data_IF_112299472922
#
_entry.id   IF_112299472922
#
_cell.length_a   1.000
_cell.length_b   1.000
_cell.length_c   1.000
_cell.angle_alpha   90.00
_cell.angle_beta   90.00
_cell.angle_gamma   90.00
#
_symmetry.space_group_name_H-M   'P 1'
#
loop_
_entity.id
_entity.type
_entity.pdbx_description
1 polymer ?
#
# COMPACT_ATOMS: atom_id res chain seq x y z
N UNK A 1 -23.79 -29.23 -54.41
CA UNK A 1 -22.66 -27.86 -53.64
C UNK A 1 -23.49 -27.47 -52.18
N UNK A 2 -24.44 -28.70 -51.04
CA UNK A 2 -24.74 -28.37 -50.02
C UNK A 2 -23.85 -27.79 -48.54
N UNK A 3 -22.83 -29.11 -49.04
CA UNK A 3 -21.50 -29.49 -48.16
C UNK A 3 -20.23 -27.99 -47.27
N UNK A 4 -20.27 -27.56 -48.23
CA UNK A 4 -19.39 -26.23 -48.18
C UNK A 4 -19.94 -25.01 -47.31
N UNK A 5 -21.03 -24.64 -47.54
CA UNK A 5 -22.44 -23.63 -46.74
C UNK A 5 -22.58 -23.99 -45.61
N UNK A 6 -22.71 -25.20 -45.47
CA UNK A 6 -22.96 -25.81 -43.59
C UNK A 6 -21.92 -25.46 -43.07
N UNK A 7 -20.45 -26.13 -43.62
CA UNK A 7 -19.01 -26.25 -42.35
C UNK A 7 -18.76 -24.46 -42.13
N UNK A 8 -18.97 -23.45 -43.43
CA UNK A 8 -18.89 -22.17 -43.12
C UNK A 8 -19.17 -21.69 -42.39
N UNK A 9 -20.88 -22.11 -41.95
CA UNK A 9 -21.96 -21.83 -40.98
C UNK A 9 -21.15 -21.88 -39.48
N UNK A 10 -21.00 -23.22 -39.54
CA UNK A 10 -20.58 -23.54 -38.42
C UNK A 10 -19.33 -23.28 -37.44
N UNK A 11 -18.41 -23.06 -38.62
CA UNK A 11 -17.15 -21.91 -37.98
C UNK A 11 -17.35 -20.79 -38.07
N UNK A 12 -18.11 -19.99 -38.75
CA UNK A 12 -18.64 -18.62 -37.81
C UNK A 12 -18.84 -18.93 -36.42
N UNK A 13 -20.02 -19.99 -36.22
CA UNK A 13 -20.68 -20.28 -35.01
C UNK A 13 -19.88 -20.25 -33.92
N UNK A 14 -18.67 -21.15 -34.12
CA UNK A 14 -17.67 -21.26 -33.44
C UNK A 14 -16.84 -20.27 -33.32
N UNK A 15 -16.88 -19.52 -34.18
CA UNK A 15 -15.51 -17.91 -33.58
C UNK A 15 -17.06 -17.27 -33.24
N UNK A 16 -18.00 -16.98 -33.39
CA UNK A 16 -19.13 -15.71 -32.71
C UNK A 16 -18.50 -16.33 -31.16
N UNK A 17 -18.72 -17.61 -30.45
CA UNK A 17 -18.69 -18.04 -29.22
C UNK A 17 -17.49 -17.85 -28.44
N UNK A 18 -16.12 -18.76 -29.02
CA UNK A 18 -14.69 -18.10 -28.63
C UNK A 18 -14.64 -16.76 -28.80
N UNK A 19 -15.25 -15.61 -29.51
CA UNK A 19 -14.87 -14.32 -29.16
C UNK A 19 -15.99 -13.97 -27.74
N UNK A 20 -17.24 -14.87 -28.10
CA UNK A 20 -18.24 -14.09 -26.64
C UNK A 20 -17.31 -14.73 -25.29
N UNK A 21 -16.55 -16.02 -25.16
CA UNK A 21 -15.56 -16.63 -24.11
C UNK A 21 -14.78 -15.94 -23.79
N UNK A 22 -13.78 -15.30 -25.09
CA UNK A 22 -13.10 -14.47 -24.81
C UNK A 22 -13.25 -13.06 -24.21
N UNK A 23 -14.35 -12.37 -24.21
CA UNK A 23 -14.85 -11.08 -23.81
C UNK A 23 -15.44 -11.57 -22.73
N UNK A 24 -15.83 -12.43 -22.15
CA UNK A 24 -16.30 -12.75 -20.75
C UNK A 24 -15.03 -13.01 -19.85
N UNK A 25 -14.24 -13.35 -20.28
CA UNK A 25 -12.74 -13.99 -19.32
C UNK A 25 -12.45 -12.62 -18.86
N UNK A 26 -12.15 -11.46 -20.05
CA UNK A 26 -11.54 -10.23 -19.95
C UNK A 26 -12.62 -9.11 -18.90
N UNK A 27 -13.65 -9.25 -19.02
CA UNK A 27 -14.98 -8.70 -18.17
C UNK A 27 -14.68 -9.62 -16.32
N UNK A 28 -14.32 -10.76 -16.06
CA UNK A 28 -13.85 -11.30 -15.27
C UNK A 28 -13.05 -10.94 -14.33
N UNK A 29 -11.53 -11.37 -15.53
CA UNK A 29 -10.52 -10.52 -14.86
C UNK A 29 -10.71 -9.39 -14.76
N UNK A 30 -11.02 -8.13 -15.02
CA UNK A 30 -11.30 -7.06 -14.62
C UNK A 30 -11.99 -6.62 -13.37
N UNK A 31 -13.14 -7.35 -12.90
CA UNK A 31 -13.82 -7.55 -11.55
C UNK A 31 -12.83 -8.12 -10.70
N UNK A 32 -12.00 -9.12 -11.05
CA UNK A 32 -11.70 -9.58 -9.66
C UNK A 32 -10.03 -8.45 -9.88
N UNK A 33 -9.49 -7.74 -10.44
CA UNK A 33 -8.77 -6.75 -10.22
C UNK A 33 -9.18 -5.62 -9.70
N UNK A 34 -10.42 -5.36 -9.81
CA UNK A 34 -11.09 -4.03 -8.63
C UNK A 34 -10.95 -4.73 -7.26
N UNK A 35 -11.66 -5.98 -7.10
CA UNK A 35 -11.85 -6.05 -5.76
C UNK A 35 -10.59 -6.28 -5.02
N UNK A 36 -9.62 -6.93 -6.22
CA UNK A 36 -8.16 -7.06 -5.20
C UNK A 36 -7.56 -5.87 -4.69
N UNK A 37 -7.79 -4.76 -5.80
CA UNK A 37 -7.32 -3.05 -5.56
C UNK A 37 -8.25 -2.36 -4.81
N UNK A 38 -9.57 -2.50 -4.05
CA UNK A 38 -9.62 -1.92 -2.79
C UNK A 38 -9.43 -2.84 -1.77
N UNK A 39 -9.27 -4.55 -1.29
CA UNK A 39 -9.20 -5.36 -0.34
C UNK A 39 -7.62 -4.79 -0.09
N UNK A 40 -6.78 -4.12 -0.99
CA UNK A 40 -5.39 -3.66 -0.84
C UNK A 40 -5.59 -2.43 -0.36
N UNK A 41 -6.29 -1.62 -0.68
CA UNK A 41 -6.33 -0.16 -0.09
C UNK A 41 -6.98 -0.59 1.07
N UNK A 42 -7.70 -1.51 1.55
CA UNK A 42 -9.09 -1.25 3.03
C UNK A 42 -7.63 -1.86 3.98
N UNK A 43 -6.65 -3.32 3.19
CA UNK A 43 -6.07 -3.44 4.27
C UNK A 43 -4.55 -2.33 4.71
N UNK A 44 -4.11 -1.53 3.87
CA UNK A 44 -3.31 -0.43 3.59
C UNK A 44 -3.91 0.66 4.53
N UNK A 45 -4.86 1.06 4.56
CA UNK A 45 -5.83 2.16 5.42
C UNK A 45 -5.63 1.18 7.19
N UNK A 46 -6.51 0.19 7.06
CA UNK A 46 -6.69 0.00 8.27
C UNK A 46 -5.41 -0.09 9.12
N UNK A 47 -4.41 -0.98 8.68
CA UNK A 47 -3.15 -0.57 8.71
C UNK A 47 -2.80 0.83 9.60
N UNK A 48 -2.58 1.58 8.61
CA UNK A 48 -2.06 3.31 9.26
C UNK A 48 -3.32 3.61 10.29
N UNK A 49 -4.44 3.25 10.36
CA UNK A 49 -5.57 3.15 11.44
C UNK A 49 -4.71 3.07 12.64
N UNK A 50 -4.41 1.76 13.07
CA UNK A 50 -3.50 1.11 13.91
C UNK A 50 -2.58 1.18 14.11
N UNK A 51 -1.80 2.15 13.36
CA UNK A 51 -0.40 2.71 13.84
C UNK A 51 -0.36 3.93 14.14
N UNK A 52 -1.48 4.63 13.97
CA UNK A 52 -2.05 5.85 14.44
C UNK A 52 -2.52 6.17 15.58
N UNK A 53 -3.52 5.03 15.86
CA UNK A 53 -4.21 4.83 17.28
C UNK A 53 -3.12 4.44 18.14
N UNK A 54 -2.16 3.44 18.53
CA UNK A 54 -1.40 2.62 19.05
C UNK A 54 0.32 4.21 19.67
N UNK A 55 0.48 5.25 18.23
CA UNK A 55 1.08 6.24 18.66
C UNK A 55 0.46 7.14 19.26
N UNK A 56 -1.13 7.35 19.12
CA UNK A 56 -1.95 8.11 20.19
C UNK A 56 -1.44 7.66 21.76
N UNK A 57 -1.82 6.57 21.71
CA UNK A 57 -2.23 5.22 22.68
C UNK A 57 -0.34 6.09 24.03
N UNK A 58 0.71 5.70 22.93
CA UNK A 58 1.96 6.62 23.58
C UNK A 58 2.23 7.79 23.87
N UNK A 59 1.49 8.49 23.14
CA UNK A 59 1.54 10.27 23.48
C UNK A 59 0.80 10.19 24.92
N UNK A 60 -0.09 9.67 25.00
CA UNK A 60 -1.06 9.70 26.45
C UNK A 60 -0.65 8.95 27.34
N UNK A 61 0.69 7.70 27.39
CA UNK A 61 0.60 7.10 28.62
C UNK A 61 2.84 7.57 28.67
N UNK A 62 3.15 7.76 27.64
CA UNK A 62 4.74 8.36 27.44
C UNK A 62 5.20 9.27 28.37
N UNK A 63 4.98 10.17 29.45
CA UNK A 63 5.41 10.83 29.92
C UNK A 63 7.28 11.85 29.67
N UNK A 64 8.22 10.78 29.06
CA UNK A 64 9.23 11.48 28.66
C UNK A 64 9.06 11.41 26.60
N UNK A 65 9.54 12.65 26.54
CA UNK A 65 9.36 12.77 25.10
C UNK A 65 10.35 12.47 24.36
N UNK A 66 11.68 12.30 24.60
CA UNK A 66 12.51 11.05 23.93
C UNK A 66 12.37 9.79 23.90
N UNK A 67 11.20 9.15 24.90
CA UNK A 67 11.10 8.07 24.82
C UNK A 67 9.80 7.68 23.86
N UNK A 68 8.98 8.41 23.90
CA UNK A 68 7.56 8.84 23.34
C UNK A 68 8.22 9.00 21.68
N UNK A 69 9.11 10.04 21.16
CA UNK A 69 9.86 9.98 19.95
C UNK A 69 10.49 8.75 19.44
N UNK A 70 11.49 8.20 20.63
CA UNK A 70 11.72 6.71 19.58
C UNK A 70 10.41 5.88 19.59
N UNK A 71 9.40 5.38 20.56
CA UNK A 71 8.44 4.78 20.73
C UNK A 71 7.60 4.96 18.94
N UNK A 72 7.22 6.09 19.30
CA UNK A 72 6.58 6.45 17.50
C UNK A 72 7.21 6.20 16.69
N UNK A 73 8.40 6.51 16.57
CA UNK A 73 9.25 5.72 15.19
C UNK A 73 8.99 4.66 15.26
N UNK A 74 9.15 3.65 16.27
CA UNK A 74 9.40 2.29 15.92
C UNK A 74 7.92 1.86 15.77
N UNK A 75 6.44 2.20 16.35
CA UNK A 75 5.20 1.92 15.77
C UNK A 75 5.21 2.45 14.57
N UNK A 76 5.60 3.50 13.60
CA UNK A 76 5.44 3.58 12.18
C UNK A 76 5.95 2.31 11.47
N UNK A 77 7.49 2.00 11.82
CA UNK A 77 8.30 0.91 11.12
C UNK A 77 7.92 -0.53 11.86
N UNK A 78 7.77 -0.49 12.56
CA UNK A 78 7.26 -2.23 13.00
C UNK A 78 5.53 -2.59 12.49
N UNK A 79 4.89 -1.71 13.32
CA UNK A 79 3.43 -2.07 13.18
C UNK A 79 2.93 -1.63 11.56
N UNK A 80 3.44 -0.50 10.82
CA UNK A 80 3.22 0.33 10.01
C UNK A 80 4.09 0.04 8.56
N UNK A 81 4.88 -0.92 8.78
CA UNK A 81 5.87 -1.43 7.75
C UNK A 81 6.56 -0.79 6.93
N UNK A 82 6.86 0.52 7.35
CA UNK A 82 7.30 1.72 6.46
C UNK A 82 9.31 1.12 6.56
N UNK A 83 10.26 1.50 5.56
CA UNK A 83 11.41 1.29 6.10
C UNK A 83 12.17 2.09 6.58
N UNK A 84 11.89 3.17 7.27
CA UNK A 84 12.01 3.84 8.19
C UNK A 84 11.11 5.46 9.08
N UNK A 85 11.56 5.69 10.13
CA UNK A 85 10.64 6.77 10.33
C UNK A 85 11.29 7.48 11.39
N UNK A 86 11.32 8.66 11.19
CA UNK A 86 12.30 9.78 12.28
C UNK A 86 11.69 10.98 12.88
N UNK A 87 12.09 11.54 13.57
CA UNK A 87 11.77 13.06 14.17
C UNK A 87 12.62 13.88 14.61
N UNK A 88 12.61 14.97 13.87
CA UNK A 88 13.38 16.40 14.36
C UNK A 88 12.47 17.06 15.08
N UNK A 89 13.73 17.62 15.71
CA UNK A 89 13.47 19.45 16.08
C UNK A 89 14.16 20.47 15.26
N UNK A 90 13.31 21.52 15.61
CA UNK A 90 14.13 22.58 14.70
C UNK A 90 14.81 23.02 16.12
N UNK A 91 16.25 23.41 15.93
CA UNK A 91 16.73 24.27 16.30
C UNK A 91 17.01 25.67 16.14
N UNK A 92 15.82 26.66 17.32
CA UNK A 92 15.72 28.13 16.69
C UNK A 92 16.90 29.06 16.74
N UNK A 93 17.85 28.56 17.07
CA UNK A 93 19.10 29.25 16.65
C UNK A 93 19.87 29.28 15.46
N UNK A 94 20.05 28.06 15.10
CA UNK A 94 20.76 27.15 13.76
C UNK A 94 20.23 27.31 12.74
N UNK A 95 18.51 27.73 12.83
CA UNK A 95 17.61 27.41 11.82
C UNK A 95 17.43 25.83 10.75
N UNK A 96 18.47 25.02 11.60
CA UNK A 96 18.82 23.37 11.02
C UNK A 96 17.48 23.08 12.12
N UNK A 97 17.13 21.61 11.44
CA UNK A 97 16.32 20.25 11.28
C UNK A 97 17.73 19.44 12.43
N UNK A 98 17.31 18.74 13.64
CA UNK A 98 17.89 18.13 14.44
C UNK A 98 17.20 16.85 14.27
N UNK A 99 17.27 15.30 13.69
CA UNK A 99 16.90 14.12 13.85
C UNK A 99 17.41 13.57 15.23
N UNK A 100 15.90 13.71 16.21
CA UNK A 100 16.33 13.61 17.86
C UNK A 100 15.73 11.62 17.86
N UNK A 101 14.79 11.26 17.17
CA UNK A 101 14.68 9.49 16.96
C UNK A 101 14.57 9.57 16.03
N UNK A 102 14.67 8.23 15.64
CA UNK A 102 14.51 7.12 14.98
C UNK A 102 14.53 6.01 14.87
N UNK A 103 14.09 5.31 14.05
CA UNK A 103 13.96 3.33 13.77
C UNK A 103 13.58 3.25 12.10
N UNK A 104 14.01 1.84 11.92
CA UNK A 104 14.37 1.42 10.92
C UNK A 104 15.89 1.65 10.05
N UNK A 105 15.60 1.56 8.50
CA UNK A 105 17.10 1.87 7.72
C UNK A 105 17.44 2.66 6.98
N UNK A 106 17.70 3.68 8.01
CA UNK A 106 18.00 5.43 7.64
C UNK A 106 19.41 5.47 7.10
N UNK A 107 19.91 4.14 6.27
CA UNK A 107 21.27 4.28 4.93
C UNK A 107 21.81 5.79 4.97
N UNK A 108 22.23 6.58 6.06
CA UNK A 108 23.24 7.41 6.12
C UNK A 108 22.34 8.60 5.91
N UNK A 109 21.20 8.39 5.36
CA UNK A 109 20.32 9.70 5.50
C UNK A 109 19.85 10.98 6.03
N UNK A 110 20.07 10.40 7.51
CA UNK A 110 19.98 11.41 8.55
C UNK A 110 21.37 11.96 8.64
N UNK A 111 22.36 11.54 8.15
CA UNK A 111 23.48 12.62 8.57
C UNK A 111 23.68 13.63 7.42
N UNK A 112 22.32 13.95 6.54
CA UNK A 112 22.34 14.59 5.45
C UNK A 112 21.88 16.12 6.06
N UNK A 113 20.57 16.13 7.04
CA UNK A 113 19.79 16.57 7.25
C UNK A 113 20.58 17.77 8.41
#
# INVERSE_FOLDING_TARGET
MKTLKDKNATKEELLKKVFFLRRRLNELKNLETEHIVDEKKFIRLNRLYSVLSKINEAIVRVNNPKKLFKQACRIAVEDGSFKMAWIGLLNQRTHRVRPVAYWGDEDGYLDKI
#
